data_IF_021998235836
#
_entry.id   IF_021998235836
#
_cell.length_a   1.000
_cell.length_b   1.000
_cell.length_c   1.000
_cell.angle_alpha   90.00
_cell.angle_beta   90.00
_cell.angle_gamma   90.00
#
_symmetry.space_group_name_H-M   'P 1'
#
loop_
_entity.id
_entity.type
_entity.pdbx_description
1 polymer ?
#
# COMPACT_ATOMS: atom_id res chain seq x y z
N UNK A 1 4.23 12.06 6.82
CA UNK A 1 3.48 12.88 5.50
C UNK A 1 3.53 12.01 4.34
N UNK A 2 2.37 11.03 3.91
CA UNK A 2 2.28 10.01 3.27
C UNK A 2 1.98 10.37 2.25
N UNK A 3 1.78 11.50 1.32
CA UNK A 3 1.23 11.13 0.06
C UNK A 3 1.72 12.92 -0.61
N UNK A 4 2.68 13.43 0.00
CA UNK A 4 3.42 14.52 -0.63
C UNK A 4 3.97 14.19 -2.31
N UNK A 5 4.67 12.94 -2.26
CA UNK A 5 4.85 12.47 -3.85
C UNK A 5 3.80 12.34 -4.86
N UNK A 6 2.77 12.15 -4.45
CA UNK A 6 1.10 11.54 -5.13
C UNK A 6 0.79 12.80 -5.69
N UNK A 7 0.64 14.14 -4.39
CA UNK A 7 0.34 15.18 -4.84
C UNK A 7 0.87 16.32 -5.98
N UNK A 8 2.39 16.15 -5.54
CA UNK A 8 3.36 16.33 -6.26
C UNK A 8 3.67 15.85 -8.19
N UNK A 9 3.08 14.84 -8.16
CA UNK A 9 3.47 14.08 -9.47
C UNK A 9 1.71 14.68 -10.22
N UNK A 10 0.72 14.31 -9.42
CA UNK A 10 -0.54 14.63 -10.16
C UNK A 10 -0.62 15.74 -10.44
N UNK A 11 -0.42 16.99 -9.92
CA UNK A 11 0.16 18.70 -10.08
C UNK A 11 1.00 18.70 -11.12
N UNK A 12 1.83 18.22 -11.53
CA UNK A 12 2.83 18.04 -12.25
C UNK A 12 2.39 17.50 -13.40
N UNK A 13 1.77 16.39 -13.75
CA UNK A 13 0.87 16.13 -14.73
C UNK A 13 -0.27 17.04 -15.65
N UNK A 14 -1.07 17.28 -14.17
CA UNK A 14 -1.98 18.10 -14.67
C UNK A 14 -1.24 19.55 -15.43
N UNK A 15 -0.19 20.09 -14.89
CA UNK A 15 0.56 21.53 -15.32
C UNK A 15 1.08 21.16 -16.83
N UNK A 16 1.06 19.49 -17.48
CA UNK A 16 1.72 19.51 -18.77
C UNK A 16 3.03 18.64 -18.48
N UNK A 17 3.71 18.98 -17.33
CA UNK A 17 4.66 17.76 -17.33
C UNK A 17 4.62 16.18 -18.17
N UNK A 18 5.72 15.84 -18.05
CA UNK A 18 5.72 14.40 -19.19
C UNK A 18 6.52 13.62 -17.74
N UNK A 19 6.42 12.34 -17.79
CA UNK A 19 7.08 11.23 -16.55
C UNK A 19 7.20 10.41 -17.91
N UNK A 20 8.58 10.26 -17.93
CA UNK A 20 9.28 9.39 -18.85
C UNK A 20 10.11 7.91 -17.94
N UNK A 21 10.36 6.88 -18.76
CA UNK A 21 10.93 5.63 -18.38
C UNK A 21 11.84 5.80 -18.58
N UNK A 22 13.52 6.06 -17.80
CA UNK A 22 14.42 5.85 -17.80
C UNK A 22 15.06 4.66 -17.98
N UNK A 23 15.23 3.55 -18.88
CA UNK A 23 16.08 2.20 -18.69
C UNK A 23 17.11 2.09 -18.09
N UNK A 24 18.43 2.89 -18.17
CA UNK A 24 19.28 2.54 -17.15
C UNK A 24 19.24 3.57 -16.15
N UNK A 25 18.35 4.10 -15.62
CA UNK A 25 18.30 4.49 -14.13
C UNK A 25 17.76 3.31 -13.33
N UNK A 26 18.26 2.55 -12.72
CA UNK A 26 18.42 1.33 -12.08
C UNK A 26 18.96 1.78 -10.39
N UNK A 27 18.18 1.97 -9.94
CA UNK A 27 18.51 1.94 -8.13
C UNK A 27 18.10 0.59 -7.52
N UNK A 28 19.50 0.34 -6.98
CA UNK A 28 19.25 -0.60 -5.79
C UNK A 28 19.14 -0.09 -4.35
N UNK A 29 17.91 -1.20 -3.75
CA UNK A 29 17.36 -0.96 -2.25
C UNK A 29 17.63 -1.74 -1.72
N UNK A 30 17.74 -2.00 -0.52
CA UNK A 30 17.82 -3.05 0.77
C UNK A 30 16.33 -3.17 0.76
N UNK A 31 15.21 -3.93 0.26
CA UNK A 31 14.18 -4.06 1.35
C UNK A 31 14.55 -4.96 2.82
N UNK A 32 13.86 -3.91 3.43
CA UNK A 32 14.18 -5.01 5.05
C UNK A 32 13.16 -6.27 5.05
N UNK A 33 13.60 -6.85 5.86
CA UNK A 33 12.93 -8.28 5.90
C UNK A 33 11.70 -8.06 6.06
N UNK A 34 11.32 -7.57 7.07
CA UNK A 34 10.01 -7.11 7.83
C UNK A 34 8.74 -6.19 6.37
N UNK A 35 9.77 -6.01 5.55
CA UNK A 35 8.60 -5.21 4.13
C UNK A 35 8.47 -6.09 3.23
N UNK A 36 9.32 -7.44 3.21
CA UNK A 36 9.38 -8.34 2.60
C UNK A 36 7.63 -9.44 3.07
N UNK A 37 7.21 -9.44 4.36
CA UNK A 37 6.41 -9.90 4.84
C UNK A 37 4.79 -10.21 4.12
N UNK A 38 4.42 -11.06 4.14
CA UNK A 38 2.74 -11.42 3.70
C UNK A 38 2.43 -10.19 4.17
N UNK A 39 2.42 -10.44 5.39
CA UNK A 39 1.16 -9.36 6.48
C UNK A 39 1.54 -7.68 5.91
N UNK A 40 3.07 -7.60 6.26
CA UNK A 40 3.34 -5.86 5.24
C UNK A 40 2.96 -5.87 4.42
N UNK A 41 2.78 -7.37 2.76
CA UNK A 41 2.15 -6.76 1.73
C UNK A 41 0.88 -6.54 1.49
N UNK A 42 0.18 -7.15 2.97
CA UNK A 42 -1.26 -6.97 2.51
C UNK A 42 -1.72 -5.46 3.29
N UNK A 43 -0.86 -4.98 3.98
CA UNK A 43 -0.74 -3.61 4.70
C UNK A 43 -0.72 -2.86 3.32
N UNK A 44 0.30 -2.99 2.75
CA UNK A 44 0.55 -1.80 1.88
C UNK A 44 -0.80 -2.06 0.59
N UNK A 45 -0.88 -3.37 -0.10
CA UNK A 45 -1.73 -3.10 -0.78
C UNK A 45 -3.50 -2.55 -0.27
N UNK A 46 -3.91 -2.97 0.76
CA UNK A 46 -4.62 -2.02 1.78
C UNK A 46 -4.97 -0.35 1.40
N UNK A 47 -3.64 -0.24 1.98
CA UNK A 47 -3.25 1.57 1.77
C UNK A 47 -3.69 1.42 0.31
N UNK A 48 -2.70 1.15 -0.30
CA UNK A 48 -2.87 1.03 -2.36
C UNK A 48 -4.46 1.55 -2.44
N UNK A 49 -5.07 0.93 -2.04
CA UNK A 49 -6.44 0.55 -2.61
C UNK A 49 -7.66 2.07 -2.03
N UNK A 50 -7.04 2.27 -0.80
CA UNK A 50 -7.45 3.51 -0.36
C UNK A 50 -7.01 4.98 -0.63
N UNK A 51 -5.81 4.89 -1.55
CA UNK A 51 -5.10 5.78 -2.78
C UNK A 51 -5.57 5.82 -3.84
N UNK A 52 -6.36 4.30 -4.45
CA UNK A 52 -6.92 4.25 -5.76
C UNK A 52 -8.27 4.61 -5.39
N UNK A 53 -9.53 4.60 -4.57
CA UNK A 53 -10.71 4.82 -4.51
C UNK A 53 -10.60 6.74 -4.36
N UNK A 54 -9.93 7.19 -3.37
CA UNK A 54 -9.76 8.86 -3.19
C UNK A 54 -9.79 9.61 -4.56
N UNK A 55 -8.79 8.49 -5.31
CA UNK A 55 -8.46 9.32 -7.06
C UNK A 55 -9.91 8.91 -7.38
N UNK A 56 -10.80 8.09 -7.73
CA UNK A 56 -11.62 7.52 -8.14
C UNK A 56 -13.14 8.44 -8.12
N UNK A 57 -13.07 8.70 -6.64
CA UNK A 57 -14.36 9.58 -6.34
C UNK A 57 -14.09 11.06 -6.23
N UNK A 58 -12.59 11.74 -6.39
CA UNK A 58 -12.68 12.99 -6.18
C UNK A 58 -13.35 13.72 -7.54
N UNK A 59 -14.28 14.56 -6.55
CA UNK A 59 -14.93 15.69 -7.52
C UNK A 59 -16.10 14.60 -7.75
N UNK A 60 -16.34 13.71 -7.39
CA UNK A 60 -17.59 13.10 -7.95
C UNK A 60 -18.82 12.64 -7.26
N UNK A 61 -19.99 12.84 -7.37
CA UNK A 61 -20.91 12.48 -6.83
C UNK A 61 -21.52 11.10 -5.94
N UNK A 62 -22.46 11.12 -4.72
CA UNK A 62 -22.44 10.52 -4.08
C UNK A 62 -22.76 9.01 -4.60
N UNK A 63 -23.57 8.89 -5.23
CA UNK A 63 -24.31 7.73 -6.16
C UNK A 63 -23.08 7.30 -6.64
N UNK A 64 -21.84 7.92 -7.37
CA UNK A 64 -21.13 6.98 -8.21
C UNK A 64 -19.75 6.49 -6.41
N UNK A 65 -19.55 6.99 -5.58
CA UNK A 65 -19.14 6.21 -4.77
C UNK A 65 -19.69 5.41 -4.23
N UNK A 66 -20.95 5.23 -3.81
CA UNK A 66 -21.64 3.95 -3.41
C UNK A 66 -21.94 2.83 -4.16
N UNK A 67 -21.76 3.11 -6.16
CA UNK A 67 -21.42 2.15 -6.26
C UNK A 67 -20.32 2.21 -6.62
N UNK A 68 -18.98 2.61 -6.28
CA UNK A 68 -17.78 2.46 -6.29
C UNK A 68 -17.59 1.26 -5.61
N UNK A 69 -18.38 1.35 -4.16
CA UNK A 69 -18.13 0.60 -2.79
C UNK A 69 -18.73 -0.25 -3.29
N UNK A 70 -19.85 -0.72 -3.79
CA UNK A 70 -20.57 -1.85 -3.75
C UNK A 70 -19.50 -3.16 -5.10
N UNK A 71 -19.00 -2.15 -5.95
CA UNK A 71 -18.06 -2.81 -6.84
C UNK A 71 -17.11 -3.56 -6.09
N UNK A 72 -16.08 -2.64 -5.28
CA UNK A 72 -15.22 -2.87 -4.40
C UNK A 72 -15.41 -4.22 -3.64
N UNK A 73 -16.31 -4.08 -3.09
CA UNK A 73 -16.79 -4.99 -1.62
C UNK A 73 -16.55 -6.81 -3.14
N UNK A 74 -17.69 -6.31 -3.97
CA UNK A 74 -17.65 -7.63 -4.81
C UNK A 74 -16.38 -8.58 -5.04
N UNK A 75 -15.38 -7.54 -5.75
CA UNK A 75 -13.83 -8.07 -6.00
C UNK A 75 -13.57 -8.28 -4.59
N UNK A 76 -13.38 -8.13 -3.44
CA UNK A 76 -13.12 -8.67 -2.40
C UNK A 76 -13.51 -9.77 -1.81
N UNK A 77 -14.85 -9.89 -1.98
CA UNK A 77 -15.12 -11.65 -1.73
C UNK A 77 -14.94 -12.25 -2.63
N UNK A 78 -15.06 -11.72 -4.16
CA UNK A 78 -14.38 -12.55 -5.28
C UNK A 78 -12.88 -12.67 -5.01
N UNK A 79 -12.58 -12.16 -4.79
CA UNK A 79 -10.22 -12.33 -4.51
C UNK A 79 -10.53 -13.59 -3.13
N UNK A 80 -11.27 -12.96 -1.68
CA UNK A 80 -11.50 -13.50 -1.33
C UNK A 80 -11.67 -15.36 -1.39
N UNK A 81 -12.93 -15.51 -2.01
CA UNK A 81 -13.21 -16.85 -2.30
C UNK A 81 -12.43 -17.58 -3.12
N UNK A 82 -11.43 -16.62 -3.98
CA UNK A 82 -10.32 -17.32 -4.80
C UNK A 82 -8.99 -17.84 -4.00
N UNK A 83 -8.62 -16.78 -3.14
CA UNK A 83 -8.17 -17.56 -2.46
C UNK A 83 -8.01 -18.67 -1.54
N UNK A 84 -9.80 -19.24 -0.82
CA UNK A 84 -10.12 -20.35 -0.27
C UNK A 84 -9.92 -21.50 -1.10
N UNK A 85 -10.47 -21.20 -2.51
CA UNK A 85 -9.98 -22.29 -3.49
C UNK A 85 -8.87 -23.04 -3.61
N UNK A 86 -7.73 -22.21 -3.65
CA UNK A 86 -6.52 -22.14 -3.83
C UNK A 86 -5.84 -22.28 -2.61
N UNK A 87 -6.32 -22.55 -1.39
CA UNK A 87 -5.51 -22.62 -0.41
C UNK A 87 -4.35 -23.57 -0.40
N UNK A 88 -4.10 -24.59 -1.04
CA UNK A 88 -3.46 -25.65 -1.30
C UNK A 88 -1.84 -24.71 -2.02
N UNK A 89 -2.17 -23.54 -2.62
CA UNK A 89 -0.96 -23.18 -3.69
C UNK A 89 -0.47 -21.98 -2.99
N UNK A 90 0.24 -21.80 -2.51
CA UNK A 90 0.43 -20.63 -1.41
C UNK A 90 0.77 -19.16 -2.16
N UNK A 91 1.38 -19.30 -3.33
CA UNK A 91 1.78 -18.39 -4.45
C UNK A 91 0.62 -17.85 -4.76
N UNK A 92 -0.11 -18.48 -5.27
CA UNK A 92 -1.38 -17.97 -6.09
C UNK A 92 -2.66 -17.41 -4.92
N UNK A 93 -2.33 -18.33 -3.35
CA UNK A 93 -3.65 -18.03 -2.67
C UNK A 93 -3.13 -16.29 -1.97
N UNK A 94 -1.55 -16.47 -2.36
CA UNK A 94 -1.46 -14.81 -1.45
C UNK A 94 -1.26 -13.73 -2.40
N UNK A 95 -1.29 -14.09 -4.03
CA UNK A 95 -1.68 -13.32 -5.09
C UNK A 95 -3.42 -12.64 -4.63
N UNK A 96 -4.01 -13.77 -4.69
CA UNK A 96 -5.48 -13.43 -4.36
C UNK A 96 -5.72 -12.63 -3.14
N UNK A 97 -5.19 -13.17 -1.85
CA UNK A 97 -4.99 -12.43 -0.75
C UNK A 97 -5.34 -11.03 -0.91
N UNK A 98 -4.03 -10.49 -1.43
CA UNK A 98 -3.27 -9.53 -2.00
C UNK A 98 -4.25 -7.82 -2.26
N UNK A 99 -5.03 -8.75 -3.75
CA UNK A 99 -5.60 -8.76 -4.56
C UNK A 99 -7.05 -7.84 -3.57
N UNK A 100 -7.60 -9.10 -2.65
CA UNK A 100 -8.86 -9.25 -1.74
C UNK A 100 -8.44 -7.89 -0.80
N UNK A 101 -7.34 -7.56 -0.17
CA UNK A 101 -6.73 -6.24 0.77
C UNK A 101 -6.90 -5.48 0.02
N UNK A 102 -6.33 -5.16 -1.03
CA UNK A 102 -6.92 -3.93 -2.27
C UNK A 102 -8.01 -3.51 -2.25
N UNK A 103 -8.95 -4.30 -2.17
CA UNK A 103 -10.33 -3.90 -2.41
C UNK A 103 -11.17 -3.86 -1.54
N UNK A 104 -10.75 -4.66 0.00
CA UNK A 104 -11.13 -3.99 1.10
C UNK A 104 -10.63 -2.41 1.94
N UNK A 105 -9.53 -2.30 1.19
CA UNK A 105 -8.94 -0.92 0.88
C UNK A 105 -9.94 -0.04 0.72
N UNK A 106 -10.03 -0.26 -0.67
CA UNK A 106 -11.41 0.77 -1.32
C UNK A 106 -12.33 1.07 -0.92
N UNK A 107 -12.58 -0.42 -0.76
CA UNK A 107 -14.35 0.17 0.42
C UNK A 107 -14.23 0.34 1.30
N UNK A 108 -13.73 0.32 2.30
CA UNK A 108 -13.11 1.04 3.84
C UNK A 108 -12.77 2.72 3.40
N UNK A 109 -12.20 3.09 2.52
CA UNK A 109 -11.97 4.49 2.22
C UNK A 109 -13.48 5.26 1.56
N UNK A 110 -14.25 4.58 0.61
CA UNK A 110 -15.48 4.71 0.51
C UNK A 110 -16.89 4.65 1.52
N UNK A 111 -16.14 3.85 2.40
CA UNK A 111 -17.38 4.00 3.74
C UNK A 111 -16.48 5.08 4.32
N UNK A 112 -15.14 5.73 4.28
CA UNK A 112 -15.16 6.86 5.08
C UNK A 112 -13.75 6.49 6.03
N UNK A 113 -13.60 5.98 5.97
CA UNK A 113 -12.17 5.23 6.85
C UNK A 113 -10.48 6.33 5.91
N UNK A 114 -10.24 6.49 7.16
CA UNK A 114 -8.60 7.21 7.17
C UNK A 114 -7.70 6.13 6.42
N UNK A 115 -7.11 7.15 5.65
CA UNK A 115 -5.83 6.39 5.15
C UNK A 115 -4.90 6.09 6.33
N UNK A 116 -4.56 5.02 6.18
CA UNK A 116 -3.45 4.31 6.92
C UNK A 116 -1.97 4.97 7.10
N UNK A 117 -1.49 5.28 7.49
CA UNK A 117 0.00 5.61 7.46
C UNK A 117 1.40 4.60 7.44
N UNK A 118 1.61 4.20 6.57
CA UNK A 118 2.65 2.43 6.58
C UNK A 118 4.38 2.88 6.77
N UNK A 119 4.69 4.21 6.74
CA UNK A 119 5.91 4.72 6.98
C UNK A 119 6.13 5.49 8.32
N UNK A 120 6.48 5.11 9.08
CA UNK A 120 6.06 5.40 10.45
C UNK A 120 6.25 5.09 11.51
N UNK A 121 7.17 4.06 11.82
CA UNK A 121 7.80 3.08 12.80
C UNK A 121 8.93 2.36 12.29
N UNK A 122 10.13 2.95 12.36
CA UNK A 122 11.35 2.46 11.56
C UNK A 122 11.90 1.17 13.17
N UNK A 123 11.80 0.12 12.89
CA UNK A 123 12.44 -0.75 13.87
C UNK A 123 13.22 -0.15 15.05
N UNK A 124 12.66 0.10 15.89
CA UNK A 124 13.75 0.77 17.26
C UNK A 124 15.52 -0.17 16.94
N UNK A 125 16.48 0.62 16.86
CA UNK A 125 17.96 0.86 16.11
C UNK A 125 18.16 -0.19 17.71
N UNK A 126 17.72 -1.62 18.11
CA UNK A 126 18.56 -2.07 19.06
C UNK A 126 19.94 -2.73 18.65
N UNK A 127 20.77 -1.82 18.45
CA UNK A 127 22.09 -2.03 18.14
C UNK A 127 22.79 -1.56 18.93
N UNK A 128 22.54 -2.25 20.69
CA UNK A 128 23.55 -1.82 21.72
C UNK A 128 24.15 -3.11 21.82
N UNK A 129 25.90 -2.67 20.87
CA UNK A 129 27.37 -2.84 21.23
C UNK A 129 27.47 -1.97 22.25
N UNK A 130 28.06 -2.73 23.71
CA UNK A 130 28.64 -1.81 24.02
C UNK A 130 30.12 -1.86 24.06
N UNK A 131 30.75 -0.22 23.41
CA UNK A 131 31.49 0.34 23.60
C UNK A 131 32.89 0.06 24.91
N UNK A 132 33.48 -0.91 24.80
CA UNK A 132 34.41 -1.22 26.01
C UNK A 132 35.52 -0.48 25.83
N UNK A 133 36.08 0.57 26.22
CA UNK A 133 37.20 1.60 26.56
C UNK A 133 37.61 2.29 27.62
N UNK A 134 38.57 2.41 28.20
CA UNK A 134 39.05 2.20 29.32
C UNK A 134 39.13 3.68 30.28
N UNK A 135 38.96 3.22 31.85
CA UNK A 135 38.72 4.59 32.70
C UNK A 135 40.42 5.00 32.89
N UNK A 136 40.48 6.15 32.52
CA UNK A 136 41.50 6.53 33.21
C UNK A 136 41.17 7.84 34.51
N UNK A 137 42.07 7.70 35.63
CA UNK A 137 42.24 8.46 36.53
C UNK A 137 43.84 9.21 36.82
#
# INVERSE_FOLDING_TARGET
>A
GDGEDSAFFAGFLAAGGKIAFAPLAVVHETVPSDRARLAWLLRRRYRMGQTHASLIVQGRPRARRIRAAGMAVAKALACGGLAVVGAARPAWRNRQLMRAALHVGAAAHLGGARQIEIYGTAPDRSDTEPRSGPKES
#
